data_IF_727980572723
#
_entry.id   IF_727980572723
#
_cell.length_a   1.000
_cell.length_b   1.000
_cell.length_c   1.000
_cell.angle_alpha   90.00
_cell.angle_beta   90.00
_cell.angle_gamma   90.00
#
_symmetry.space_group_name_H-M   'P 1'
#
loop_
_entity.id
_entity.type
_entity.pdbx_description
1 polymer ?
#
# COMPACT_ATOMS: atom_id res chain seq x y z
N UNK A 1 -15.09 5.60 12.61
CA UNK A 1 -13.81 4.88 11.94
C UNK A 1 -14.86 3.59 11.35
N UNK A 2 -15.60 2.76 12.55
CA UNK A 2 -16.18 1.03 12.02
C UNK A 2 -17.26 1.38 11.19
N UNK A 3 -18.01 2.52 11.26
CA UNK A 3 -19.45 2.75 9.98
C UNK A 3 -18.49 3.57 8.73
N UNK A 4 -17.60 4.28 8.74
CA UNK A 4 -16.91 4.60 7.44
C UNK A 4 -16.06 3.95 6.97
N UNK A 5 -15.19 2.68 7.42
CA UNK A 5 -14.84 1.43 7.10
C UNK A 5 -16.32 0.57 6.14
N UNK A 6 -17.48 -0.18 6.79
CA UNK A 6 -18.01 -0.42 6.44
C UNK A 6 -19.05 0.39 5.36
N UNK A 7 -18.90 1.42 4.37
CA UNK A 7 -19.48 2.34 4.14
C UNK A 7 -18.16 1.99 2.98
N UNK A 8 -17.13 2.36 3.32
CA UNK A 8 -15.99 2.23 2.27
C UNK A 8 -15.84 0.90 1.67
N UNK A 9 -15.81 0.19 2.20
CA UNK A 9 -16.16 -1.00 1.79
C UNK A 9 -17.20 -1.83 0.97
N UNK A 10 -18.01 -1.37 1.15
CA UNK A 10 -19.77 -1.25 0.32
C UNK A 10 -19.67 -0.78 -0.74
N UNK A 11 -19.09 0.27 -0.99
CA UNK A 11 -18.54 1.01 -1.68
C UNK A 11 -17.92 1.00 -3.27
N UNK A 12 -16.56 0.02 -2.60
CA UNK A 12 -14.98 -0.65 -3.37
C UNK A 12 -16.22 -1.51 -3.86
N UNK A 13 -16.89 -2.44 -2.98
CA UNK A 13 -17.95 -3.64 -3.76
C UNK A 13 -18.45 -3.35 -4.68
N UNK A 14 -19.45 -2.34 -5.22
CA UNK A 14 -19.79 -1.48 -5.78
C UNK A 14 -19.31 -1.15 -7.29
N UNK A 15 -17.87 -0.49 -6.65
CA UNK A 15 -17.00 -0.10 -7.34
C UNK A 15 -16.46 -1.22 -8.27
N UNK A 16 -16.19 -2.55 -7.66
CA UNK A 16 -14.39 -3.32 -8.38
C UNK A 16 -15.53 -4.74 -8.84
N UNK A 17 -16.66 -5.13 -8.12
CA UNK A 17 -17.21 -6.23 -8.67
C UNK A 17 -17.26 -6.50 -9.99
N UNK A 18 -17.88 -5.22 -10.58
CA UNK A 18 -18.19 -5.54 -12.05
C UNK A 18 -16.88 -5.65 -12.94
N UNK A 19 -16.11 -5.37 -12.40
CA UNK A 19 -14.68 -4.96 -12.52
C UNK A 19 -13.74 -6.60 -12.86
N UNK A 20 -14.26 -7.61 -11.83
CA UNK A 20 -13.57 -8.27 -11.21
C UNK A 20 -14.51 -9.46 -12.14
N UNK A 21 -15.43 -9.70 -11.98
CA UNK A 21 -16.28 -10.81 -12.79
C UNK A 21 -16.10 -10.55 -14.30
N UNK A 22 -15.97 -9.46 -15.30
CA UNK A 22 -15.59 -9.41 -16.39
C UNK A 22 -14.02 -10.17 -16.41
N UNK A 23 -13.31 -9.57 -15.80
CA UNK A 23 -11.83 -9.58 -16.14
C UNK A 23 -11.11 -10.92 -15.21
N UNK A 24 -11.24 -11.30 -14.24
CA UNK A 24 -10.98 -12.36 -13.63
C UNK A 24 -12.04 -13.02 -12.45
N UNK A 25 -13.20 -13.68 -13.03
CA UNK A 25 -14.11 -14.12 -12.69
C UNK A 25 -13.93 -14.88 -11.11
N UNK A 26 -12.83 -15.79 -11.04
CA UNK A 26 -11.87 -16.83 -10.41
C UNK A 26 -11.95 -16.29 -9.29
N UNK A 27 -11.54 -14.57 -9.17
CA UNK A 27 -11.12 -14.30 -8.06
C UNK A 27 -12.36 -14.04 -7.03
N UNK A 28 -13.71 -14.03 -7.44
CA UNK A 28 -14.59 -13.60 -6.67
C UNK A 28 -15.17 -15.24 -6.16
N UNK A 29 -14.66 -16.51 -6.83
CA UNK A 29 -15.32 -17.50 -6.26
C UNK A 29 -13.81 -18.61 -5.81
N UNK A 30 -12.51 -17.84 -5.65
CA UNK A 30 -11.99 -18.85 -5.10
C UNK A 30 -11.90 -19.05 -3.62
N UNK A 31 -11.38 -20.20 -3.22
CA UNK A 31 -11.59 -20.61 -1.25
C UNK A 31 -10.25 -19.42 -0.92
N UNK A 32 -9.31 -18.60 -1.09
CA UNK A 32 -8.35 -17.92 -0.77
C UNK A 32 -8.95 -16.65 0.00
N UNK A 33 -10.01 -16.25 0.02
CA UNK A 33 -10.40 -14.73 0.31
C UNK A 33 -10.00 -13.60 -0.64
N UNK A 34 -9.19 -13.95 -1.92
CA UNK A 34 -8.44 -12.40 -2.39
C UNK A 34 -9.52 -11.58 -2.45
N UNK A 35 -10.44 -11.73 -3.21
CA UNK A 35 -11.27 -11.09 -3.24
C UNK A 35 -11.45 -9.65 -2.21
N UNK A 36 -11.68 -10.49 -1.24
CA UNK A 36 -12.19 -9.65 -0.05
C UNK A 36 -10.79 -8.96 0.58
N UNK A 37 -9.35 -9.52 0.44
CA UNK A 37 -8.33 -8.74 0.53
C UNK A 37 -7.99 -8.19 -0.39
N UNK A 38 -8.34 -7.91 -1.46
CA UNK A 38 -8.67 -6.71 -2.27
C UNK A 38 -9.15 -5.51 -1.67
N UNK A 39 -10.91 -5.55 -1.07
CA UNK A 39 -11.97 -4.76 -0.61
C UNK A 39 -11.13 -4.36 0.32
N UNK A 40 -10.52 -5.12 1.40
CA UNK A 40 -10.46 -4.06 2.64
C UNK A 40 -8.99 -3.39 2.07
N UNK A 41 -7.73 -3.13 1.43
CA UNK A 41 -6.90 -2.89 0.98
C UNK A 41 -7.31 -1.55 0.23
N UNK A 42 -8.30 -1.73 -0.63
CA UNK A 42 -8.80 -0.59 -0.94
C UNK A 42 -9.94 -0.08 -0.59
N UNK A 43 -10.78 -0.19 0.86
CA UNK A 43 -11.23 0.09 1.50
C UNK A 43 -10.58 1.23 2.67
N UNK A 44 -9.16 0.80 2.97
CA UNK A 44 -7.99 1.64 3.57
C UNK A 44 -7.52 2.67 2.85
N UNK A 45 -7.54 2.82 1.50
CA UNK A 45 -6.94 3.82 0.60
C UNK A 45 -8.09 4.76 0.38
N UNK A 46 -9.51 3.81 0.23
CA UNK A 46 -10.67 5.31 0.51
C UNK A 46 -10.46 6.01 1.91
N UNK A 47 -9.75 5.64 2.80
CA UNK A 47 -10.01 6.40 4.16
C UNK A 47 -8.90 7.10 4.69
N UNK A 48 -7.73 6.73 3.69
CA UNK A 48 -6.63 7.70 3.07
C UNK A 48 -6.39 9.13 2.34
N UNK A 49 -7.23 8.43 1.47
CA UNK A 49 -7.97 9.21 0.29
C UNK A 49 -9.10 10.13 0.41
N UNK A 50 -9.78 10.22 1.52
CA UNK A 50 -10.55 10.58 2.14
C UNK A 50 -9.77 11.96 3.06
N UNK A 51 -9.22 11.67 3.83
CA UNK A 51 -8.05 12.42 4.87
C UNK A 51 -7.13 12.93 3.99
N UNK A 52 -6.66 12.46 2.79
CA UNK A 52 -5.68 13.48 1.64
C UNK A 52 -6.84 14.61 1.35
N UNK A 53 -8.06 14.20 0.86
CA UNK A 53 -8.86 15.54 0.19
C UNK A 53 -9.49 16.58 1.20
N UNK A 54 -9.34 16.25 2.37
CA UNK A 54 -10.23 17.06 3.61
C UNK A 54 -9.02 17.50 4.13
N UNK A 55 -7.34 17.45 4.09
CA UNK A 55 -6.65 18.27 4.26
C UNK A 55 -6.22 18.45 3.58
N UNK A 56 -6.62 18.54 1.64
CA UNK A 56 -6.10 19.54 0.88
C UNK A 56 -7.27 20.25 0.37
N UNK A 57 -8.54 20.45 1.41
CA UNK A 57 -9.63 21.25 1.57
C UNK A 57 -10.66 21.28 0.37
N UNK A 58 -10.41 20.25 0.13
CA UNK A 58 -11.22 19.40 -1.37
C UNK A 58 -12.39 17.91 -0.63
N UNK A 59 -13.63 18.12 -1.19
CA UNK A 59 -14.72 17.37 -0.59
C UNK A 59 -14.48 15.69 -1.46
N UNK A 60 -14.52 14.64 -0.24
CA UNK A 60 -14.55 13.43 -1.05
C UNK A 60 -15.70 13.00 -1.69
N UNK A 61 -15.64 13.23 -2.67
CA UNK A 61 -16.78 12.89 -3.39
C UNK A 61 -17.33 11.49 -4.38
N UNK A 62 -17.93 10.91 -5.24
CA UNK A 62 -18.04 9.74 -5.77
C UNK A 62 -16.96 9.74 -6.31
N UNK A 63 -16.51 10.66 -7.28
CA UNK A 63 -15.06 10.16 -8.37
C UNK A 63 -13.98 9.93 -7.29
N UNK A 64 -13.99 10.59 -6.21
CA UNK A 64 -12.28 10.78 -5.80
C UNK A 64 -12.44 9.26 -4.68
N UNK A 65 -14.05 8.67 -3.97
CA UNK A 65 -14.42 7.45 -3.48
C UNK A 65 -13.89 5.97 -4.70
N UNK A 66 -14.06 6.59 -6.06
CA UNK A 66 -13.93 5.47 -7.43
C UNK A 66 -12.21 5.34 -7.60
N UNK A 67 -11.65 6.17 -7.32
CA UNK A 67 -10.13 6.54 -7.50
C UNK A 67 -9.04 5.88 -6.35
N UNK A 68 -9.79 5.84 -5.20
CA UNK A 68 -9.37 5.12 -4.10
C UNK A 68 -9.77 3.86 -4.29
N UNK A 69 -10.77 3.34 -4.68
CA UNK A 69 -10.96 2.52 -4.88
C UNK A 69 -10.48 1.30 -6.09
N UNK A 70 -10.19 2.26 -7.04
CA UNK A 70 -9.08 1.31 -8.57
C UNK A 70 -7.77 1.54 -7.47
N UNK A 71 -7.41 2.52 -7.31
CA UNK A 71 -5.97 2.39 -6.87
C UNK A 71 -5.56 1.57 -5.60
N UNK A 72 -6.51 1.35 -4.68
CA UNK A 72 -6.19 0.01 -3.58
C UNK A 72 -5.93 -1.20 -4.58
N UNK A 73 -7.01 -1.23 -5.56
CA UNK A 73 -6.89 -2.86 -6.72
C UNK A 73 -5.55 -2.93 -7.02
N UNK A 74 -5.41 -2.13 -7.74
CA UNK A 74 -3.90 -1.91 -8.21
C UNK A 74 -2.54 -2.05 -7.18
N UNK A 75 -3.01 -1.69 -6.14
CA UNK A 75 -2.06 -1.89 -4.94
C UNK A 75 -2.06 -3.13 -4.57
N UNK A 76 -2.79 -3.93 -4.71
CA UNK A 76 -3.33 -5.05 -4.26
C UNK A 76 -2.77 -6.27 -5.04
N UNK A 77 -3.11 -6.26 -6.71
CA UNK A 77 -2.66 -6.81 -7.39
C UNK A 77 -1.24 -6.91 -7.78
N UNK A 78 -0.08 -5.30 -7.97
CA UNK A 78 0.86 -4.90 -7.45
C UNK A 78 1.75 -6.12 -7.10
N UNK A 79 1.39 -5.86 -5.84
CA UNK A 79 1.95 -6.56 -4.64
C UNK A 79 2.03 -8.24 -4.59
N UNK A 80 0.93 -8.47 -5.15
CA UNK A 80 0.81 -9.64 -5.07
C UNK A 80 1.79 -10.69 -6.52
N UNK A 81 1.98 -9.51 -7.31
CA UNK A 81 2.97 -10.36 -8.59
C UNK A 81 4.25 -10.00 -7.75
N UNK A 82 4.90 -9.23 -6.62
CA UNK A 82 5.97 -9.39 -5.99
C UNK A 82 6.25 -10.60 -5.04
N UNK A 83 4.84 -10.63 -4.13
CA UNK A 83 4.94 -11.63 -3.31
C UNK A 83 4.75 -12.91 -3.45
N UNK A 84 3.65 -13.15 -4.63
CA UNK A 84 3.35 -14.50 -4.48
C UNK A 84 3.60 -15.73 -5.68
N UNK A 85 4.39 -14.97 -6.50
CA UNK A 85 4.36 -15.80 -8.13
C UNK A 85 6.15 -15.64 -8.10
N UNK A 86 6.98 -15.59 -6.91
CA UNK A 86 8.43 -16.58 -7.13
C UNK A 86 9.40 -15.90 -7.69
N UNK A 87 10.71 -15.65 -7.44
CA UNK A 87 11.60 -14.30 -8.00
C UNK A 87 11.40 -14.44 -9.49
N UNK A 88 11.87 -15.32 -10.81
CA UNK A 88 11.81 -15.40 -11.84
C UNK A 88 10.16 -14.24 -12.14
N UNK A 89 9.23 -14.55 -12.10
CA UNK A 89 7.77 -14.23 -12.23
C UNK A 89 8.01 -12.31 -11.64
N UNK A 90 8.31 -12.23 -10.65
CA UNK A 90 8.81 -10.91 -9.81
C UNK A 90 9.50 -10.44 -10.88
N UNK A 91 10.43 -10.74 -11.28
CA UNK A 91 11.34 -10.35 -11.87
C UNK A 91 10.99 -9.44 -13.61
N UNK A 92 10.71 -10.56 -13.85
CA UNK A 92 9.54 -10.96 -15.48
C UNK A 92 8.58 -9.52 -14.82
N UNK A 93 7.63 -9.45 -14.11
CA UNK A 93 6.79 -8.44 -13.71
C UNK A 93 7.28 -7.10 -13.63
N UNK A 94 8.40 -6.96 -12.55
CA UNK A 94 8.69 -5.56 -12.72
C UNK A 94 9.56 -4.87 -14.12
N UNK A 95 9.74 -5.26 -14.96
CA UNK A 95 10.51 -5.33 -16.27
C UNK A 95 9.40 -4.74 -16.92
N UNK A 96 8.56 -5.76 -17.36
CA UNK A 96 7.24 -5.27 -18.13
C UNK A 96 6.54 -4.06 -17.38
N UNK A 97 6.63 -3.78 -16.48
CA UNK A 97 5.88 -2.61 -15.36
C UNK A 97 6.08 -1.32 -15.74
N UNK A 98 8.03 -1.57 -16.03
CA UNK A 98 8.93 -0.62 -16.54
C UNK A 98 8.71 -0.46 -17.65
N UNK A 99 8.07 -0.84 -19.05
CA UNK A 99 7.84 -0.66 -19.82
C UNK A 99 6.58 -0.18 -20.14
N UNK A 100 5.59 -0.97 -19.06
CA UNK A 100 4.23 0.10 -19.47
C UNK A 100 4.51 1.68 -19.03
N UNK A 101 5.32 2.13 -18.01
CA UNK A 101 5.38 3.28 -17.69
C UNK A 101 6.42 4.04 -18.24
N UNK A 102 7.42 3.48 -19.50
CA UNK A 102 8.10 4.37 -20.43
C UNK A 102 7.29 4.30 -21.70
N UNK A 103 6.80 3.68 -22.02
CA UNK A 103 6.41 3.12 -23.51
C UNK A 103 4.74 3.22 -23.62
N UNK A 104 3.54 3.07 -22.38
CA UNK A 104 2.80 3.27 -22.41
C UNK A 104 1.94 1.62 -22.67
N UNK A 105 2.91 0.84 -23.11
CA UNK A 105 2.04 -0.60 -23.64
C UNK A 105 2.36 -1.59 -22.52
N UNK A 106 1.51 -2.65 -22.09
CA UNK A 106 1.10 -3.57 -21.23
C UNK A 106 0.97 -4.61 -21.72
N UNK A 107 1.08 -5.70 -22.55
CA UNK A 107 0.38 -6.69 -23.09
C UNK A 107 0.37 -7.92 -21.96
N UNK A 108 -0.46 -8.52 -20.88
CA UNK A 108 -0.99 -9.05 -20.13
C UNK A 108 -1.21 -10.31 -20.64
N UNK A 109 -0.55 -11.64 -19.74
CA UNK A 109 -0.14 -12.87 -19.99
C UNK A 109 -0.87 -13.44 -19.16
N UNK A 110 -1.42 -13.29 -18.16
CA UNK A 110 -2.78 -13.92 -17.28
C UNK A 110 -4.02 -12.73 -16.85
N UNK A 111 -4.73 -13.54 -16.47
CA UNK A 111 -6.19 -12.53 -16.31
C UNK A 111 -6.01 -11.79 -14.58
N UNK A 112 -5.28 -12.06 -14.07
CA UNK A 112 -4.67 -10.93 -12.91
C UNK A 112 -4.12 -10.20 -13.88
N UNK A 113 -2.82 -10.37 -14.54
CA UNK A 113 -2.43 -9.45 -14.82
C UNK A 113 -3.63 -8.16 -15.80
N UNK A 114 -4.02 -8.85 -16.59
CA UNK A 114 -5.29 -8.16 -17.25
C UNK A 114 -5.80 -7.43 -16.80
N UNK A 115 -6.64 -8.08 -15.28
CA UNK A 115 -7.06 -7.33 -14.61
C UNK A 115 -6.65 -6.20 -14.15
N UNK A 116 -5.25 -6.23 -13.50
CA UNK A 116 -4.42 -4.93 -13.11
C UNK A 116 -4.35 -4.01 -14.20
N UNK A 117 -3.63 -4.48 -15.29
CA UNK A 117 -3.95 -3.15 -16.59
C UNK A 117 -4.95 -2.71 -16.71
N UNK A 118 -6.83 -3.29 -16.61
CA UNK A 118 -7.90 -2.39 -17.28
C UNK A 118 -8.37 -1.51 -15.87
N UNK A 119 -7.62 -1.89 -14.70
CA UNK A 119 -7.99 -1.46 -13.76
C UNK A 119 -6.83 0.03 -14.06
N UNK A 120 -5.55 -0.17 -14.05
CA UNK A 120 -4.46 0.74 -14.18
C UNK A 120 -4.92 2.04 -15.13
N UNK A 121 -5.45 1.58 -16.36
CA UNK A 121 -6.42 2.12 -17.70
C UNK A 121 -7.50 3.07 -17.15
N UNK A 122 -7.80 3.00 -16.46
CA UNK A 122 -9.48 2.64 -15.62
C UNK A 122 -8.94 4.43 -15.02
N UNK A 123 -8.10 4.07 -13.95
CA UNK A 123 -7.13 4.85 -13.05
C UNK A 123 -6.15 6.16 -13.70
N UNK A 124 -6.29 5.69 -14.66
CA UNK A 124 -5.19 6.60 -15.78
C UNK A 124 -6.09 7.44 -16.50
N UNK A 125 -7.35 7.20 -17.04
CA UNK A 125 -8.38 7.67 -17.27
C UNK A 125 -8.95 9.01 -16.36
N UNK A 126 -8.74 8.39 -14.81
CA UNK A 126 -9.31 9.64 -14.39
C UNK A 126 -8.31 10.91 -13.87
N UNK A 127 -6.94 10.64 -14.05
CA UNK A 127 -6.19 11.44 -13.89
C UNK A 127 -5.60 11.42 -15.05
N UNK A 128 -4.54 13.00 -15.35
CA UNK A 128 -3.30 13.56 -16.47
C UNK A 128 -2.34 12.35 -15.22
N UNK A 129 -1.36 11.57 -16.06
CA UNK A 129 -0.63 11.23 -15.76
C UNK A 129 0.44 11.19 -16.19
N UNK A 130 0.55 12.22 -17.18
CA UNK A 130 1.73 12.81 -17.69
C UNK A 130 2.06 14.24 -16.80
N UNK A 131 1.24 14.53 -15.91
CA UNK A 131 1.44 15.86 -15.20
C UNK A 131 2.81 15.20 -14.00
N UNK A 132 4.05 16.60 -14.20
CA UNK A 132 5.42 16.15 -13.75
C UNK A 132 5.09 15.42 -12.47
N UNK A 133 4.25 15.81 -11.15
CA UNK A 133 4.27 15.30 -10.22
C UNK A 133 3.52 13.89 -9.89
N UNK A 134 2.41 13.76 -10.63
CA UNK A 134 1.81 12.43 -10.68
C UNK A 134 2.75 11.55 -11.14
N UNK A 135 3.29 11.51 -12.69
CA UNK A 135 4.35 10.63 -13.48
C UNK A 135 5.31 10.41 -12.31
N UNK A 136 5.90 11.22 -12.02
CA UNK A 136 7.34 11.63 -10.84
C UNK A 136 7.00 10.57 -9.37
N UNK A 137 5.76 10.42 -8.84
CA UNK A 137 5.10 9.92 -8.11
C UNK A 137 5.00 8.44 -8.39
N UNK A 138 4.55 8.20 -9.28
CA UNK A 138 4.34 7.04 -10.09
C UNK A 138 6.19 6.26 -10.16
N UNK A 139 6.80 6.84 -10.81
CA UNK A 139 8.01 6.10 -11.32
C UNK A 139 8.98 6.05 -9.75
N UNK A 140 9.01 7.06 -8.99
CA UNK A 140 9.80 6.88 -7.70
C UNK A 140 9.08 5.47 -6.69
N UNK A 141 7.61 5.17 -6.94
CA UNK A 141 7.02 4.11 -6.31
C UNK A 141 7.70 2.68 -6.74
N UNK A 142 7.82 3.09 -8.25
CA UNK A 142 8.44 1.64 -9.20
C UNK A 142 9.84 1.72 -9.00
N UNK A 143 10.56 2.63 -8.41
CA UNK A 143 12.01 2.69 -8.46
C UNK A 143 11.97 1.84 -6.85
N UNK A 144 11.35 2.18 -5.98
CA UNK A 144 11.08 1.49 -4.60
C UNK A 144 10.55 0.12 -4.62
N UNK A 145 9.86 -0.38 -5.13
CA UNK A 145 9.77 -1.57 -5.54
C UNK A 145 10.56 -2.20 -5.92
N UNK A 146 11.08 -1.63 -6.97
CA UNK A 146 12.64 -2.35 -7.61
C UNK A 146 13.46 -2.61 -7.38
N UNK A 147 13.88 -1.82 -6.55
CA UNK A 147 15.26 -1.86 -5.00
C UNK A 147 15.11 -2.56 -4.28
N UNK A 148 13.43 -2.71 -3.73
CA UNK A 148 13.09 -3.85 -2.45
C UNK A 148 13.42 -5.33 -2.85
N UNK A 149 12.86 -5.28 -4.06
CA UNK A 149 13.42 -7.07 -5.10
C UNK A 149 14.61 -6.88 -4.68
N UNK A 150 15.52 -6.11 -5.65
CA UNK A 150 17.13 -6.28 -5.68
C UNK A 150 17.58 -6.77 -4.57
N UNK A 151 17.50 -5.91 -3.50
CA UNK A 151 17.68 -6.22 -2.22
C UNK A 151 17.11 -7.96 -1.30
N UNK A 152 15.88 -8.50 -1.83
CA UNK A 152 15.65 -9.73 -1.53
C UNK A 152 16.50 -10.36 -2.22
N UNK A 153 16.88 -10.58 -3.50
CA UNK A 153 17.41 -11.54 -4.43
C UNK A 153 19.10 -11.83 -4.00
N UNK A 154 19.39 -10.69 -3.64
CA UNK A 154 20.90 -10.51 -3.05
C UNK A 154 21.15 -11.40 -1.94
N UNK A 155 20.36 -11.86 -0.63
CA UNK A 155 20.62 -12.51 0.77
C UNK A 155 21.16 -14.14 -0.02
N UNK A 156 22.22 -14.50 0.44
CA UNK A 156 22.15 -16.01 0.15
C UNK A 156 22.44 -16.80 1.37
N UNK A 157 22.60 -16.14 2.54
CA UNK A 157 22.13 -16.45 3.66
C UNK A 157 21.19 -16.15 4.61
N UNK A 158 21.22 -17.13 6.30
CA UNK A 158 20.28 -16.72 7.33
C UNK A 158 20.99 -15.62 7.91
N UNK A 159 21.99 -15.14 8.08
CA UNK A 159 22.82 -14.75 8.65
C UNK A 159 22.14 -13.10 8.92
N UNK A 160 22.17 -12.64 10.74
CA UNK A 160 21.69 -10.75 10.42
C UNK A 160 22.34 -9.81 9.67
N UNK A 161 21.41 -9.19 9.17
CA UNK A 161 22.05 -7.60 7.85
C UNK A 161 22.91 -7.10 8.80
N UNK A 162 23.87 -6.52 8.07
CA UNK A 162 24.84 -5.33 8.60
C UNK A 162 23.91 -4.30 8.47
N UNK A 163 24.46 -3.03 9.43
CA UNK A 163 23.66 -2.09 9.59
C UNK A 163 23.57 -1.35 8.29
N UNK A 164 24.38 -1.19 7.64
CA UNK A 164 23.82 -0.69 6.40
C UNK A 164 23.15 -1.08 5.35
N UNK A 165 22.64 -2.57 5.45
CA UNK A 165 21.86 -3.28 4.72
C UNK A 165 20.70 -2.56 5.59
N UNK A 166 20.19 -3.24 6.65
CA UNK A 166 19.47 -2.75 7.77
C UNK A 166 18.92 -1.12 7.22
N UNK A 167 19.17 -0.71 7.03
CA UNK A 167 19.17 1.25 6.84
C UNK A 167 18.60 1.12 5.15
N UNK A 168 18.85 -0.01 4.70
CA UNK A 168 18.78 0.12 3.27
C UNK A 168 17.33 -0.41 3.37
N UNK A 169 16.78 -1.43 3.36
CA UNK A 169 15.50 -2.18 4.07
C UNK A 169 14.65 -1.07 4.66
N UNK A 170 14.81 -0.30 6.09
CA UNK A 170 14.25 0.76 6.14
C UNK A 170 13.86 1.67 5.00
N UNK A 171 14.96 1.98 4.17
CA UNK A 171 14.65 3.37 3.75
C UNK A 171 13.53 2.84 2.26
N UNK A 172 13.76 1.25 1.59
CA UNK A 172 12.69 1.17 0.97
C UNK A 172 11.35 0.70 1.19
N UNK A 173 11.22 0.17 2.69
CA UNK A 173 10.14 0.23 2.71
C UNK A 173 9.55 1.83 3.07
N UNK A 174 10.38 2.36 3.79
CA UNK A 174 9.61 4.37 3.90
C UNK A 174 9.13 4.41 2.15
N UNK A 175 10.33 4.33 1.37
CA UNK A 175 9.60 4.79 0.03
C UNK A 175 8.71 4.22 -1.13
N UNK A 176 8.47 2.67 -0.21
CA UNK A 176 7.48 1.63 -1.02
C UNK A 176 5.84 2.47 -0.82
N UNK A 177 5.45 2.68 0.64
CA UNK A 177 4.60 3.15 0.93
C UNK A 177 4.33 4.21 1.27
N UNK A 178 5.32 5.62 0.46
CA UNK A 178 5.72 6.69 1.10
C UNK A 178 5.24 7.40 -0.02
N UNK A 179 5.72 6.75 -1.12
CA UNK A 179 5.45 7.38 -2.59
C UNK A 179 4.19 6.44 -3.17
N UNK A 180 3.59 5.47 -2.62
CA UNK A 180 1.89 5.02 -2.70
C UNK A 180 1.00 5.98 -2.31
N UNK A 181 1.41 6.58 -1.47
CA UNK A 181 0.36 7.73 -0.44
C UNK A 181 0.18 8.81 -1.40
N UNK A 182 2.06 9.04 -1.93
CA UNK A 182 2.24 10.25 -2.71
C UNK A 182 1.17 10.28 -4.37
N UNK A 183 1.13 9.11 -4.40
CA UNK A 183 0.81 8.77 -5.96
C UNK A 183 -1.30 8.95 -5.55
N UNK A 184 -1.12 8.13 -4.67
CA UNK A 184 -2.88 8.28 -3.91
C UNK A 184 -3.27 10.08 -3.62
N UNK A 185 -2.48 10.68 -3.38
CA UNK A 185 -2.89 12.08 -3.18
C UNK A 185 -2.94 12.49 -4.29
N UNK A 186 -1.82 12.74 -5.44
CA UNK A 186 -2.06 12.59 -6.19
C UNK A 186 -3.42 12.99 -7.56
N UNK A 187 -3.94 11.84 -7.05
CA UNK A 187 -4.86 11.18 -8.38
C UNK A 187 -6.19 11.51 -6.83
N UNK A 188 -5.86 11.75 -5.90
CA UNK A 188 -7.24 12.60 -4.82
C UNK A 188 -7.33 14.04 -5.50
N UNK A 189 -6.28 15.10 -5.45
CA UNK A 189 -5.94 16.48 -5.33
C UNK A 189 -6.09 16.68 -6.78
N UNK A 190 -6.81 18.26 -7.28
CA UNK A 190 -6.51 18.82 -8.08
C UNK A 190 -5.10 19.09 -8.73
N UNK A 191 -4.52 19.52 -7.21
CA UNK A 191 -3.25 20.47 -7.13
C UNK A 191 -2.64 19.81 -5.48
N UNK A 192 -1.49 19.57 -5.42
CA UNK A 192 -0.35 18.92 -4.68
C UNK A 192 0.46 20.12 -3.91
N UNK A 193 0.38 20.87 -2.65
CA UNK A 193 1.06 21.48 -2.18
C UNK A 193 2.27 21.11 -1.38
N UNK A 194 3.43 21.57 -1.91
CA UNK A 194 4.65 20.64 -1.13
C UNK A 194 5.10 20.42 0.28
N UNK A 195 4.28 21.45 0.85
CA UNK A 195 4.69 21.39 2.53
C UNK A 195 3.21 20.04 3.12
N UNK A 196 2.53 19.73 2.46
CA UNK A 196 1.74 18.61 2.29
C UNK A 196 1.82 17.45 1.77
N UNK A 197 3.21 17.15 0.71
CA UNK A 197 3.45 16.24 0.56
C UNK A 197 4.61 15.34 1.26
N UNK A 198 5.20 16.19 1.77
CA UNK A 198 6.26 15.57 3.08
C UNK A 198 5.72 14.46 4.18
N UNK A 199 4.35 15.52 4.20
CA UNK A 199 3.81 14.72 5.74
C UNK A 199 3.11 14.11 4.60
N UNK A 200 2.59 13.44 3.73
CA UNK A 200 1.70 12.30 3.40
C UNK A 200 2.63 11.54 2.91
N UNK A 201 3.96 11.89 2.48
CA UNK A 201 4.96 10.83 2.52
C UNK A 201 5.37 10.04 3.71
N UNK A 202 5.46 10.77 4.89
CA UNK A 202 5.49 10.12 6.49
C UNK A 202 4.59 9.12 6.68
N UNK A 203 3.21 10.00 6.55
CA UNK A 203 2.19 9.32 6.58
C UNK A 203 1.96 7.56 6.22
N UNK A 204 2.52 7.58 4.42
CA UNK A 204 2.90 6.73 3.68
C UNK A 204 3.86 5.45 4.12
N UNK A 205 5.07 5.91 5.11
CA UNK A 205 5.87 5.52 5.17
C UNK A 205 6.00 4.71 6.87
N UNK A 206 4.93 5.53 7.51
CA UNK A 206 4.54 4.75 8.56
C UNK A 206 3.55 3.25 8.72
N UNK A 207 2.31 3.61 7.69
CA UNK A 207 1.95 2.55 7.38
C UNK A 207 2.24 1.46 6.78
N UNK A 208 3.73 1.43 5.97
CA UNK A 208 4.37 0.50 5.85
C UNK A 208 5.50 0.05 6.79
N UNK A 209 5.87 0.72 7.98
CA UNK A 209 6.38 0.01 9.23
C UNK A 209 5.16 -0.97 10.26
N UNK A 210 4.07 0.17 10.40
CA UNK A 210 3.17 -0.87 10.86
C UNK A 210 2.36 -2.24 10.26
N UNK A 211 2.50 -2.19 8.38
CA UNK A 211 2.23 -3.24 8.48
C UNK A 211 3.35 -4.34 8.26
N UNK A 212 4.62 -4.12 8.08
CA UNK A 212 5.95 -5.41 8.09
C UNK A 212 6.11 -6.01 9.68
N UNK A 213 5.86 -4.88 10.76
CA UNK A 213 5.52 -5.56 11.84
C UNK A 213 4.61 -6.35 12.38
N UNK A 214 3.31 -6.23 11.70
CA UNK A 214 1.89 -6.72 11.78
C UNK A 214 2.30 -8.31 10.61
N UNK A 215 3.25 -8.49 9.76
CA UNK A 215 3.31 -9.26 8.82
C UNK A 215 4.95 -10.23 9.29
N UNK A 216 5.73 -9.90 10.50
CA UNK A 216 7.09 -9.95 10.86
C UNK A 216 7.04 -11.67 10.90
N UNK A 217 5.81 -12.27 11.19
CA UNK A 217 6.25 -13.89 11.51
C UNK A 217 5.76 -14.62 10.12
N UNK A 218 4.89 -14.10 9.38
CA UNK A 218 4.27 -14.67 7.92
C UNK A 218 5.83 -14.19 7.15
N UNK A 219 6.36 -13.39 7.00
CA UNK A 219 7.30 -13.08 6.09
C UNK A 219 8.49 -13.81 6.76
N UNK A 220 8.89 -13.84 8.03
CA UNK A 220 9.66 -14.77 8.38
C UNK A 220 9.73 -16.33 7.75
N UNK A 221 8.73 -16.90 8.23
CA UNK A 221 8.29 -18.26 7.63
C UNK A 221 8.10 -18.36 6.05
N UNK A 222 7.81 -17.23 5.05
CA UNK A 222 7.50 -17.41 3.60
C UNK A 222 9.55 -16.60 3.14
N UNK A 223 10.68 -16.45 4.04
CA UNK A 223 11.70 -15.82 3.71
C UNK A 223 11.88 -14.57 3.18
N UNK A 224 10.59 -13.90 3.38
CA UNK A 224 10.83 -12.38 3.00
C UNK A 224 11.25 -11.65 4.19
N UNK A 225 12.37 -10.39 3.48
CA UNK A 225 12.78 -9.32 4.35
C UNK A 225 12.27 -8.56 4.48
N UNK A 226 11.97 -7.75 5.81
CA UNK A 226 11.61 -6.52 5.91
C UNK A 226 12.10 -5.88 7.19
N UNK A 227 12.17 -4.52 6.76
CA UNK A 227 12.83 -3.91 8.55
C UNK A 227 12.55 -4.33 9.54
N UNK A 228 11.30 -4.92 9.93
CA UNK A 228 10.41 -4.81 10.98
C UNK A 228 11.12 -6.86 11.55
N UNK A 229 11.27 -7.43 10.79
CA UNK A 229 11.58 -8.52 10.85
C UNK A 229 13.00 -8.61 11.36
N UNK A 230 14.30 -7.80 10.74
CA UNK A 230 15.63 -7.83 10.72
C UNK A 230 15.62 -6.99 12.10
N UNK A 231 14.94 -6.58 12.84
CA UNK A 231 15.62 -5.57 14.12
C UNK A 231 15.38 -6.16 15.36
N UNK A 232 15.53 -5.77 16.41
CA UNK A 232 16.67 -6.88 17.59
C UNK A 232 15.15 -6.98 18.31
N UNK A 233 14.10 -5.60 18.18
CA UNK A 233 12.89 -5.53 19.15
C UNK A 233 11.89 -4.75 18.56
N UNK A 234 11.39 -5.60 17.19
CA UNK A 234 10.46 -5.31 15.98
C UNK A 234 9.18 -4.09 17.32
N UNK A 235 8.49 -4.73 18.07
CA UNK A 235 7.25 -3.81 18.82
C UNK A 235 8.11 -2.48 19.51
N UNK A 236 8.83 -2.52 19.51
CA UNK A 236 9.42 -1.57 20.47
C UNK A 236 10.29 -0.65 19.68
N UNK A 237 10.88 -0.79 18.47
CA UNK A 237 10.53 -0.13 17.28
C UNK A 237 9.81 0.25 16.34
N UNK A 238 8.48 -0.42 16.37
CA UNK A 238 7.57 0.10 15.78
C UNK A 238 6.74 1.53 17.08
N UNK A 239 6.98 1.56 18.34
CA UNK A 239 6.50 2.40 19.31
C UNK A 239 7.13 3.44 19.02
N UNK A 240 8.12 3.40 18.89
CA UNK A 240 9.26 4.64 18.70
C UNK A 240 8.82 5.29 17.28
N UNK A 241 8.84 4.62 15.77
CA UNK A 241 8.58 5.13 14.64
C UNK A 241 6.94 5.82 14.91
N UNK A 242 5.90 5.07 15.62
CA UNK A 242 4.78 5.55 15.41
C UNK A 242 4.60 6.68 16.04
N UNK A 243 4.62 7.03 17.75
CA UNK A 243 4.85 7.98 18.20
C UNK A 243 5.90 9.38 17.98
N UNK A 244 6.72 9.14 17.18
CA UNK A 244 7.72 10.51 16.17
C UNK A 244 6.86 10.89 14.97
N UNK A 245 6.56 10.17 14.25
CA UNK A 245 6.04 9.99 13.35
C UNK A 245 4.09 10.84 13.48
N UNK A 246 3.50 10.01 14.38
CA UNK A 246 2.24 10.91 14.49
C UNK A 246 2.31 12.29 15.17
N UNK A 247 3.31 12.98 15.67
CA UNK A 247 3.77 13.80 16.59
C UNK A 247 4.34 14.91 15.37
N UNK A 248 5.09 14.36 14.26
CA UNK A 248 5.31 15.24 13.18
C UNK A 248 3.66 15.55 12.20
N UNK A 249 3.32 14.18 12.52
CA UNK A 249 2.02 14.48 11.65
C UNK A 249 0.36 15.49 12.16
N UNK A 250 0.56 15.29 13.75
CA UNK A 250 0.11 16.36 14.38
C UNK A 250 0.13 17.77 14.66
N UNK A 251 1.81 17.78 14.65
CA UNK A 251 2.30 19.45 14.25
C UNK A 251 2.10 19.77 13.23
N UNK A 252 1.94 19.09 11.89
CA UNK A 252 2.67 19.70 10.72
C UNK A 252 1.52 19.55 9.55
N UNK A 253 0.39 19.00 9.97
CA UNK A 253 -0.88 19.21 9.01
C UNK A 253 -1.67 20.14 9.61
N UNK A 254 -2.62 20.91 9.29
CA UNK A 254 -3.46 22.08 9.29
C UNK A 254 -5.06 20.97 10.34
N UNK A 255 -5.37 21.71 11.49
CA UNK A 255 -6.38 21.57 11.86
C UNK A 255 -7.36 21.02 11.12
N UNK A 256 -7.91 19.81 11.69
CA UNK A 256 -9.61 19.74 11.04
C UNK A 256 -9.53 18.36 10.80
N UNK A 257 -10.67 17.68 9.97
CA UNK A 257 -11.71 16.31 10.62
C UNK A 257 -10.53 15.39 9.15
N UNK A 258 -10.23 16.33 8.35
CA UNK A 258 -9.21 15.09 7.62
C UNK A 258 -7.85 14.69 8.05
N UNK A 259 -6.88 15.47 9.34
CA UNK A 259 -6.08 15.06 10.11
C UNK A 259 -6.42 13.86 11.28
N UNK A 260 -7.38 14.54 12.02
CA UNK A 260 -8.10 13.96 12.99
C UNK A 260 -8.37 12.23 12.03
N UNK A 261 -9.24 11.96 11.16
CA UNK A 261 -9.65 10.81 10.46
C UNK A 261 -7.85 9.99 10.11
N UNK A 262 -7.01 10.62 9.41
CA UNK A 262 -5.83 9.87 9.37
C UNK A 262 -5.10 9.69 10.66
N UNK A 263 -4.48 10.65 11.39
CA UNK A 263 -4.00 9.86 12.71
C UNK A 263 -5.52 8.64 13.49
N UNK A 264 -6.11 9.02 13.15
CA UNK A 264 -7.34 8.37 13.88
C UNK A 264 -7.12 6.68 12.73
N UNK A 265 -7.07 6.48 11.75
CA UNK A 265 -7.24 5.19 10.91
C UNK A 265 -5.33 4.87 10.93
N UNK A 266 -4.10 5.73 11.28
CA UNK A 266 -3.08 5.30 11.52
C UNK A 266 -3.32 4.86 13.25
N UNK A 267 -3.56 5.11 13.93
CA UNK A 267 -3.54 4.33 15.59
C UNK A 267 -4.28 3.28 15.17
N UNK A 268 -5.13 3.23 14.61
CA UNK A 268 -6.35 1.66 14.71
C UNK A 268 -5.47 0.64 14.10
N UNK A 269 -4.50 1.53 12.78
CA UNK A 269 -3.95 0.42 12.30
C UNK A 269 -2.65 0.05 12.94
N UNK A 270 -2.50 0.77 13.58
CA UNK A 270 -1.05 0.33 14.35
C UNK A 270 -1.79 -0.47 15.44
N UNK A 271 -2.34 -0.74 16.76
CA UNK A 271 -3.44 -1.80 17.32
C UNK A 271 -3.73 -2.49 16.53
N UNK A 272 -4.08 -2.49 15.69
CA UNK A 272 -4.57 -4.26 14.90
C UNK A 272 -2.98 -4.59 14.54
N UNK A 273 -2.16 -4.41 14.10
CA UNK A 273 -1.30 -5.07 13.83
C UNK A 273 -0.23 -5.86 14.89
N UNK A 274 -0.11 -4.53 16.36
CA UNK A 274 0.47 -5.32 17.12
C UNK A 274 -0.40 -6.56 17.55
N UNK A 275 -2.05 -6.26 17.41
CA UNK A 275 -2.51 -7.84 17.98
C UNK A 275 -2.58 -8.89 16.44
N UNK A 276 -2.66 -8.38 15.80
CA UNK A 276 -2.16 -9.85 14.65
C UNK A 276 -0.18 -10.07 14.97
N UNK A 277 0.57 -9.30 15.04
CA UNK A 277 1.86 -10.14 15.11
C UNK A 277 1.82 -10.69 16.47
N UNK A 278 0.83 -10.45 17.58
CA UNK A 278 1.08 -11.03 18.88
C UNK A 278 -0.24 -12.45 18.93
N UNK A 279 -0.50 -12.71 17.86
CA UNK A 279 -1.42 -13.72 17.77
C UNK A 279 -0.91 -14.67 16.82
N UNK A 280 -0.04 -14.16 15.53
CA UNK A 280 0.92 -15.21 14.69
C UNK A 280 2.10 -15.94 15.47
N UNK A 281 2.60 -14.94 16.26
CA UNK A 281 3.30 -15.57 17.26
C UNK A 281 3.25 -17.06 17.80
N UNK A 282 2.13 -16.75 18.42
CA UNK A 282 1.43 -17.47 19.86
C UNK A 282 0.57 -18.62 18.95
N UNK A 283 -0.35 -18.59 17.78
CA UNK A 283 -0.81 -19.51 17.14
C UNK A 283 -0.84 -20.36 16.03
N UNK A 284 0.19 -19.72 15.43
CA UNK A 284 0.87 -19.81 13.93
C UNK A 284 -0.22 -19.46 12.45
N UNK A 285 -1.53 -18.86 13.28
CA UNK A 285 -2.23 -18.72 12.97
C UNK A 285 -1.87 -17.58 11.98
N UNK A 286 -3.66 -18.00 10.60
CA UNK A 286 -3.82 -17.03 9.45
C UNK A 286 -2.66 -15.56 9.27
N UNK A 287 -2.32 -15.10 8.14
CA UNK A 287 -1.92 -14.17 7.96
C UNK A 287 -2.25 -13.14 7.62
N UNK A 288 -3.96 -13.05 7.87
CA UNK A 288 -4.96 -12.13 7.61
C UNK A 288 -5.80 -11.61 8.95
N UNK A 289 -5.73 -10.06 9.40
CA UNK A 289 -6.35 -9.75 10.25
C UNK A 289 -7.43 -8.59 8.73
N UNK A 290 -8.92 -8.86 9.89
CA UNK A 290 -9.66 -7.76 9.40
C UNK A 290 -9.75 -7.02 10.03
N UNK A 291 -9.98 -5.41 10.00
CA UNK A 291 -10.24 -4.35 10.48
C UNK A 291 -12.27 -4.79 10.39
N UNK A 292 -12.39 -5.07 12.16
CA UNK A 292 -13.59 -5.09 12.72
C UNK A 292 -13.77 -3.95 13.76
#
# INVERSE_FOLDING_TARGET
MNALFKRYRAGVGACLEPIVRQYNPLMLEGEQDEYRKMLELSAKMNVVGHACAEIGGFDYDERRHMIGSLFGACCFLADSFIDDFGEEATRDYLERLGTLLTEGWFDPKTDRERLFFVIAARLFAERDVLHPIVRQAVLQLYMAQKQDVELRATRRDGRRLARAQLNMLKRCARNRSGHAILVLSAFVLPELRLDYLARMFWAGALIMYIDDHGDCWSDLKSNRLTFMNQVGNPERTLRRLFHAHIGQLASGLPDGDGRDLLIAFLTRYYLTRIEKHRQQRVKGASPWAIYE
#
